data_IF_198586837436
#
_entry.id   IF_198586837436
#
_cell.length_a   1.000
_cell.length_b   1.000
_cell.length_c   1.000
_cell.angle_alpha   90.00
_cell.angle_beta   90.00
_cell.angle_gamma   90.00
#
_symmetry.space_group_name_H-M   'P 1'
#
loop_
_entity.id
_entity.type
_entity.pdbx_description
1 polymer ?
#
# COMPACT_ATOMS: atom_id res chain seq x y z
N UNK A 1 6.79 -8.12 24.48
CA UNK A 1 7.92 -7.26 25.57
C UNK A 1 7.60 -5.77 24.20
N UNK A 2 7.53 -5.16 24.37
CA UNK A 2 7.41 -3.70 23.44
C UNK A 2 8.73 -3.69 22.93
N UNK A 3 8.77 -3.34 22.02
CA UNK A 3 10.01 -2.95 21.15
C UNK A 3 10.75 -1.42 21.66
N UNK A 4 12.08 -1.22 22.18
CA UNK A 4 12.21 0.05 22.39
C UNK A 4 12.10 1.22 21.44
N UNK A 5 11.77 2.61 22.03
CA UNK A 5 11.51 3.57 21.43
C UNK A 5 12.01 4.47 20.27
N UNK A 6 13.38 4.22 20.27
CA UNK A 6 14.63 4.41 19.58
C UNK A 6 14.56 3.39 18.58
N UNK A 7 13.94 1.79 18.34
CA UNK A 7 14.08 1.81 16.89
C UNK A 7 12.83 1.67 16.12
N UNK A 8 11.91 2.75 16.79
CA UNK A 8 10.71 2.86 15.83
C UNK A 8 10.94 4.19 15.11
N UNK A 9 11.27 5.05 16.03
CA UNK A 9 11.47 6.58 15.71
C UNK A 9 12.16 6.58 13.96
N UNK A 10 12.58 5.89 13.20
CA UNK A 10 12.88 5.94 11.60
C UNK A 10 11.09 5.90 10.66
N UNK A 11 10.82 4.57 11.42
CA UNK A 11 9.44 3.87 10.91
C UNK A 11 8.33 5.39 11.40
N UNK A 12 8.56 6.23 12.82
CA UNK A 12 7.41 6.92 12.82
C UNK A 12 7.87 8.58 11.85
N UNK A 13 8.81 8.53 11.81
CA UNK A 13 9.80 10.10 11.26
C UNK A 13 9.00 9.84 9.61
N UNK A 14 9.17 8.07 8.93
CA UNK A 14 8.67 8.08 7.57
C UNK A 14 7.14 8.11 7.68
N UNK A 15 6.42 7.47 8.25
CA UNK A 15 4.74 7.59 8.83
C UNK A 15 4.30 8.72 8.85
N UNK A 16 5.00 9.93 9.64
CA UNK A 16 4.72 11.43 9.88
C UNK A 16 4.82 12.02 8.23
N UNK A 17 6.38 11.80 7.76
CA UNK A 17 6.49 12.45 6.04
C UNK A 17 5.71 11.70 5.30
N UNK A 18 5.16 10.53 5.51
CA UNK A 18 4.02 9.68 4.32
C UNK A 18 2.62 10.63 4.57
N UNK A 19 2.37 10.69 5.82
CA UNK A 19 1.23 11.23 6.37
C UNK A 19 1.27 12.94 5.89
N UNK A 20 2.31 13.42 5.92
CA UNK A 20 2.22 15.08 6.06
C UNK A 20 2.14 15.39 3.95
N UNK A 21 2.72 14.20 3.28
CA UNK A 21 3.06 14.19 1.69
C UNK A 21 1.42 13.95 1.53
N UNK A 22 1.09 13.00 2.28
CA UNK A 22 -0.69 12.48 1.90
C UNK A 22 -1.82 13.64 2.27
N UNK A 23 -1.27 15.16 3.28
CA UNK A 23 -2.16 16.22 3.31
C UNK A 23 -1.95 17.29 2.28
N UNK A 24 -0.63 17.16 1.88
CA UNK A 24 -0.49 18.14 0.86
C UNK A 24 -0.77 17.55 -0.37
N UNK A 25 -0.72 16.77 -0.75
CA UNK A 25 -0.89 16.43 -2.10
C UNK A 25 -2.78 16.82 -2.52
N UNK A 26 -3.59 16.11 -1.40
CA UNK A 26 -4.68 15.58 -1.69
C UNK A 26 -6.03 17.04 -1.50
N UNK A 27 -5.61 17.92 -0.72
CA UNK A 27 -6.81 18.69 -0.38
C UNK A 27 -7.68 18.17 0.12
N UNK A 28 -7.90 16.54 0.49
CA UNK A 28 -9.09 15.84 0.68
C UNK A 28 -9.51 15.22 -0.41
N UNK A 29 -8.57 14.79 -1.21
CA UNK A 29 -9.36 14.11 -2.42
C UNK A 29 -8.99 13.12 -2.45
N UNK A 30 -9.91 11.93 -2.27
CA UNK A 30 -9.66 10.55 -1.92
C UNK A 30 -9.25 9.46 -3.21
N UNK A 31 -9.54 10.09 -4.14
CA UNK A 31 -9.08 8.97 -5.48
C UNK A 31 -7.66 10.03 -5.43
N UNK A 32 -7.37 11.12 -5.34
CA UNK A 32 -5.35 11.76 -5.35
C UNK A 32 -5.21 10.87 -4.69
N UNK A 33 -5.12 10.89 -3.60
CA UNK A 33 -4.11 9.51 -2.10
C UNK A 33 -4.65 8.29 -2.93
N UNK A 34 -5.68 7.53 -3.35
CA UNK A 34 -5.36 6.15 -3.81
C UNK A 34 -4.24 5.98 -4.81
N UNK A 35 -4.48 6.82 -5.82
CA UNK A 35 -3.32 7.18 -6.82
C UNK A 35 -1.60 7.33 -6.39
N UNK A 36 -1.55 7.81 -5.68
CA UNK A 36 -0.25 8.00 -4.55
C UNK A 36 0.03 7.20 -4.13
N UNK A 37 -0.57 6.28 -3.12
CA UNK A 37 -0.81 5.11 -2.47
C UNK A 37 0.03 4.67 -3.17
N UNK A 38 -0.65 4.56 -4.47
CA UNK A 38 -0.67 2.93 -5.78
C UNK A 38 0.52 3.07 -6.35
N UNK A 39 1.43 4.05 -6.76
CA UNK A 39 2.89 4.31 -7.04
C UNK A 39 3.77 4.30 -6.03
N UNK A 40 3.08 4.37 -4.31
CA UNK A 40 4.53 3.82 -3.32
C UNK A 40 4.17 2.61 -3.26
N UNK A 41 3.05 2.02 -2.75
CA UNK A 41 2.92 0.06 -3.22
C UNK A 41 4.05 -0.33 -4.08
N UNK A 42 4.03 0.15 -4.66
CA UNK A 42 5.07 -0.53 -6.16
C UNK A 42 6.29 -0.09 -5.66
N UNK A 43 6.67 1.61 -5.61
CA UNK A 43 8.26 1.59 -5.58
C UNK A 43 8.77 0.67 -4.12
N UNK A 44 8.01 1.13 -2.73
CA UNK A 44 8.85 0.58 -1.66
C UNK A 44 8.29 -1.10 -1.91
N UNK A 45 7.48 -1.74 -2.27
CA UNK A 45 7.96 -2.96 -2.79
C UNK A 45 9.01 -3.46 -3.23
N UNK A 46 8.87 -2.76 -4.83
CA UNK A 46 10.57 -3.22 -5.49
C UNK A 46 11.70 -3.11 -4.50
N UNK A 47 12.05 -2.00 -3.36
CA UNK A 47 12.70 -1.77 -2.45
C UNK A 47 13.05 -3.24 -1.52
N UNK A 48 11.70 -3.25 -0.82
CA UNK A 48 11.06 -4.38 0.12
C UNK A 48 11.59 -5.76 -0.53
N UNK A 49 11.26 -6.02 -2.20
CA UNK A 49 11.29 -7.62 -2.78
C UNK A 49 12.81 -7.34 -3.71
N UNK A 50 13.56 -8.21 -3.60
CA UNK A 50 14.88 -8.45 -4.79
C UNK A 50 15.20 -9.56 -4.96
N UNK A 51 14.98 -10.22 -6.25
CA UNK A 51 15.25 -11.76 -6.52
C UNK A 51 14.48 -12.36 -6.16
N UNK A 52 13.08 -12.15 -5.87
CA UNK A 52 12.49 -13.03 -5.18
C UNK A 52 12.45 -13.38 -3.30
N UNK A 53 13.25 -12.74 -2.63
CA UNK A 53 13.52 -12.48 -2.11
C UNK A 53 13.24 -11.06 -0.61
N UNK A 54 12.87 -11.22 0.28
CA UNK A 54 12.29 -9.50 0.82
C UNK A 54 13.48 -9.53 1.51
N UNK A 55 14.07 -8.76 1.10
CA UNK A 55 15.42 -7.79 0.97
C UNK A 55 15.35 -6.99 2.47
N UNK A 56 14.16 -6.14 1.96
CA UNK A 56 14.21 -5.08 3.18
C UNK A 56 12.76 -5.35 3.99
N UNK A 57 12.66 -5.70 5.05
CA UNK A 57 10.99 -5.95 6.15
C UNK A 57 10.67 -4.75 6.18
N UNK A 58 11.06 -3.45 6.33
CA UNK A 58 10.45 -2.42 6.67
C UNK A 58 9.96 -2.19 5.35
N UNK A 59 10.18 -1.79 4.03
CA UNK A 59 9.85 -1.26 3.03
C UNK A 59 8.86 -2.50 2.61
N UNK A 60 8.84 -3.37 2.75
CA UNK A 60 7.52 -5.17 2.21
C UNK A 60 6.72 -4.69 3.26
N UNK A 61 6.97 -4.40 4.57
CA UNK A 61 5.81 -3.83 5.54
C UNK A 61 4.98 -2.39 5.16
N UNK A 62 5.99 -1.16 4.50
CA UNK A 62 5.11 0.06 4.53
C UNK A 62 4.82 -0.55 2.44
N UNK A 63 4.82 -1.11 2.17
CA UNK A 63 3.91 -1.41 0.52
C UNK A 63 2.36 -2.15 1.44
N UNK A 64 2.43 -3.19 2.20
CA UNK A 64 1.24 -3.75 2.89
C UNK A 64 0.77 -2.39 3.34
N UNK A 65 0.98 -1.69 4.11
CA UNK A 65 0.36 -0.71 5.16
C UNK A 65 -0.52 0.37 4.03
N UNK A 66 0.23 0.30 2.87
CA UNK A 66 -0.18 1.27 2.02
C UNK A 66 -1.41 0.80 1.47
N UNK A 67 -1.22 -0.33 0.98
CA UNK A 67 -2.40 -0.67 0.60
C UNK A 67 -3.23 -1.63 1.40
N UNK A 68 -3.09 -1.45 2.73
CA UNK A 68 -4.79 -1.46 3.59
C UNK A 68 -5.08 -0.03 4.06
N UNK A 69 -4.14 1.08 3.68
CA UNK A 69 -5.05 2.49 3.83
C UNK A 69 -5.82 2.53 2.68
N UNK A 70 -5.23 2.34 1.53
CA UNK A 70 -5.96 2.47 0.55
C UNK A 70 -7.62 1.95 0.33
N UNK A 71 -7.23 0.56 0.32
CA UNK A 71 -8.23 -0.28 0.36
C UNK A 71 -9.56 0.29 1.72
N UNK A 72 -9.13 0.89 2.93
CA UNK A 72 -10.08 1.83 4.05
C UNK A 72 -10.73 2.87 3.51
N UNK A 73 -9.91 3.41 2.55
CA UNK A 73 -9.73 4.84 2.33
C UNK A 73 -11.07 4.63 0.84
N UNK A 74 -10.83 3.35 -0.12
CA UNK A 74 -11.91 3.36 -0.67
C UNK A 74 -13.36 2.95 -0.33
N UNK A 75 -13.50 2.08 1.06
CA UNK A 75 -14.49 1.58 1.67
C UNK A 75 -15.40 2.94 2.11
N UNK A 76 -14.96 4.22 2.15
CA UNK A 76 -15.56 5.18 2.68
C UNK A 76 -16.04 5.97 1.46
N UNK A 77 -15.77 5.91 -0.15
CA UNK A 77 -16.46 6.12 -1.10
C UNK A 77 -17.46 5.84 -0.96
N UNK A 78 -18.76 6.84 -1.08
CA UNK A 78 -20.15 5.92 -1.10
C UNK A 78 -20.63 6.28 -2.96
N UNK A 79 -20.06 5.42 -3.42
CA UNK A 79 -20.44 5.00 -5.04
C UNK A 79 -20.64 3.60 -5.41
N UNK A 80 -22.12 3.06 -6.04
CA UNK A 80 -21.81 1.57 -6.04
C UNK A 80 -20.85 1.50 -7.15
N UNK A 81 -20.11 2.15 -7.88
CA UNK A 81 -18.79 2.20 -9.00
C UNK A 81 -17.53 2.09 -8.09
N UNK A 82 -17.32 2.02 -7.03
CA UNK A 82 -16.10 1.73 -5.74
C UNK A 82 -16.23 0.18 -5.81
N UNK A 83 -17.29 -0.54 -5.92
CA UNK A 83 -17.31 -2.04 -5.73
C UNK A 83 -15.62 -2.55 -7.06
N UNK A 84 -15.75 -2.24 -8.27
CA UNK A 84 -14.75 -2.93 -8.55
C UNK A 84 -13.46 -2.37 -8.33
N UNK A 85 -13.22 -1.13 -7.67
CA UNK A 85 -11.98 -0.51 -6.77
C UNK A 85 -11.82 -1.36 -5.37
N UNK A 86 -12.63 -1.34 -4.59
CA UNK A 86 -13.12 -2.21 -3.60
C UNK A 86 -11.90 -4.13 -4.02
N UNK A 87 -12.64 -4.43 -4.22
CA UNK A 87 -12.30 -5.48 -5.52
C UNK A 87 -10.88 -5.86 -5.69
N UNK A 88 -10.39 -5.18 -6.32
CA UNK A 88 -9.07 -4.51 -6.85
C UNK A 88 -7.95 -4.86 -5.59
N UNK A 89 -8.36 -3.73 -4.37
CA UNK A 89 -7.60 -3.17 -3.81
C UNK A 89 -7.70 -4.96 -2.44
N UNK A 90 -8.57 -5.26 -2.40
CA UNK A 90 -8.55 -6.15 -1.84
C UNK A 90 -8.16 -7.61 -2.10
N UNK A 91 -8.02 -7.68 -3.87
CA UNK A 91 -6.74 -8.85 -4.25
C UNK A 91 -5.45 -8.00 -4.09
N UNK A 92 -5.23 -7.27 -4.17
CA UNK A 92 -3.71 -6.61 -3.74
C UNK A 92 -3.17 -6.38 -1.71
N UNK A 93 -4.20 -5.99 -1.07
CA UNK A 93 -4.22 -6.80 0.51
C UNK A 93 -3.70 -8.44 0.30
N UNK A 94 -4.44 -9.10 -0.16
CA UNK A 94 -4.59 -10.17 -0.66
C UNK A 94 -3.16 -11.28 -0.74
N UNK A 95 -2.10 -10.39 -1.71
CA UNK A 95 -0.89 -10.55 -2.69
C UNK A 95 0.07 -10.59 -1.15
N UNK A 96 -0.10 -10.94 0.20
CA UNK A 96 0.51 -10.52 0.78
C UNK A 96 -0.36 -11.83 2.28
N UNK A 97 0.77 -12.71 2.72
CA UNK A 97 0.22 -13.68 4.09
C UNK A 97 -0.71 -13.16 4.71
N UNK A 98 -1.94 -14.50 5.24
CA UNK A 98 -3.00 -14.32 5.87
C UNK A 98 -2.74 -13.25 7.38
N UNK A 99 -1.40 -13.64 7.67
CA UNK A 99 -1.00 -12.96 9.01
C UNK A 99 -0.52 -11.36 8.97
N UNK A 100 0.08 -10.39 7.13
CA UNK A 100 0.56 -9.68 7.03
C UNK A 100 1.82 -9.82 6.55
N UNK A 101 2.51 -9.24 6.30
CA UNK A 101 4.30 -9.43 5.66
C UNK A 101 4.79 -9.94 7.32
N UNK A 102 5.56 -10.90 7.24
CA UNK A 102 7.00 -11.39 7.81
C UNK A 102 7.75 -11.22 6.84
N UNK A 103 8.88 -11.08 7.69
CA UNK A 103 10.55 -11.22 7.05
C UNK A 103 10.74 -12.32 6.28
N UNK A 104 10.28 -12.94 6.94
CA UNK A 104 10.99 -14.73 6.30
C UNK A 104 9.75 -15.06 5.27
N UNK A 105 8.79 -13.67 4.78
CA UNK A 105 7.29 -14.39 3.81
C UNK A 105 8.23 -14.84 2.61
N UNK A 106 7.49 -15.49 1.73
CA UNK A 106 7.88 -15.62 0.40
C UNK A 106 6.73 -14.81 -0.30
N UNK A 107 7.53 -13.91 -0.99
CA UNK A 107 7.01 -12.48 -1.75
C UNK A 107 6.10 -13.05 -3.05
N UNK A 108 5.73 -11.99 -3.51
CA UNK A 108 5.12 -12.36 -5.36
C UNK A 108 5.91 -11.45 -5.63
N UNK A 109 6.19 -11.97 -7.16
CA UNK A 109 7.07 -11.09 -8.07
C UNK A 109 6.62 -9.91 -7.77
N UNK A 110 7.71 -9.06 -8.22
CA UNK A 110 7.15 -7.47 -7.69
C UNK A 110 6.26 -7.21 -8.82
N UNK A 111 6.74 -8.03 -10.48
CA UNK A 111 5.71 -7.55 -11.72
C UNK A 111 4.20 -7.67 -11.25
N UNK A 112 4.23 -8.94 -10.82
CA UNK A 112 2.49 -9.44 -10.28
C UNK A 112 2.26 -8.50 -9.63
N UNK A 113 2.75 -7.51 -8.18
CA UNK A 113 2.34 -6.80 -7.53
C UNK A 113 1.89 -5.21 -8.51
N UNK A 114 2.97 -4.72 -9.47
CA UNK A 114 2.76 -3.64 -10.17
C UNK A 114 1.70 -3.82 -11.46
N UNK A 115 1.61 -5.06 -11.92
CA UNK A 115 0.07 -5.52 -12.15
C UNK A 115 -1.50 -5.51 -11.47
N UNK A 116 -1.14 -5.74 -9.95
CA UNK A 116 -2.39 -5.67 -9.53
C UNK A 116 -2.86 -4.00 -8.68
N UNK A 117 -1.65 -3.34 -8.78
CA UNK A 117 -1.62 -2.19 -8.56
C UNK A 117 -1.91 -0.94 -9.77
N UNK A 118 -1.64 -1.91 -11.36
CA UNK A 118 -2.51 -0.99 -12.07
C UNK A 118 -4.01 -1.36 -12.41
N UNK A 119 -4.54 -2.86 -12.32
CA UNK A 119 -6.04 -2.80 -12.08
C UNK A 119 -6.54 -2.05 -10.89
N UNK A 120 -6.23 -1.52 -9.68
CA UNK A 120 -6.56 -0.64 -9.11
C UNK A 120 -6.64 0.49 -9.38
N UNK A 121 -5.54 1.38 -10.52
CA UNK A 121 -5.67 2.42 -10.47
C UNK A 121 -6.39 2.64 -12.21
N UNK A 122 -6.63 1.41 -12.95
CA UNK A 122 -7.68 1.71 -13.78
C UNK A 122 -9.37 1.41 -13.31
N UNK A 123 -9.65 0.80 -11.84
CA UNK A 123 -11.00 1.09 -11.50
C UNK A 123 -11.00 2.13 -11.13
N UNK A 124 -10.05 2.73 -10.08
CA UNK A 124 -9.69 4.12 -9.79
C UNK A 124 -10.26 5.15 -10.82
N UNK A 125 -10.05 5.25 -11.57
CA UNK A 125 -10.48 6.06 -12.96
C UNK A 125 -11.38 5.69 -13.54
N UNK A 126 -11.95 4.85 -13.37
CA UNK A 126 -13.57 4.49 -13.80
C UNK A 126 -14.31 5.10 -13.05
N UNK A 127 -14.05 5.95 -11.83
CA UNK A 127 -15.05 6.72 -10.97
C UNK A 127 -15.70 7.92 -11.50
N UNK A 128 -16.51 8.29 -11.32
CA UNK A 128 -17.14 9.28 -12.13
C UNK A 128 -16.52 10.79 -11.01
#
# INVERSE_FOLDING_TARGET
EGRPAAELEPQLKKAEANMALMQEKAGGDTKIIIEYLMGTVVDEYGVGVQDGKVTDPGEFQDAFGFSVVAMKMAKRLDDPKAADLNRELKALVAMWPAGGPLADSTPKPVAEVAAQTSKVLLALSALP
#
